data_IF_807109060704
#
_entry.id   IF_807109060704
#
_cell.length_a   1.000
_cell.length_b   1.000
_cell.length_c   1.000
_cell.angle_alpha   90.00
_cell.angle_beta   90.00
_cell.angle_gamma   90.00
#
_symmetry.space_group_name_H-M   'P 1'
#
loop_
_entity.id
_entity.type
_entity.pdbx_description
1 polymer ?
#
# COMPACT_ATOMS: atom_id res chain seq x y z
N UNK A 1 1.82 7.89 -12.60
CA UNK A 1 1.12 6.63 -12.55
C UNK A 1 1.79 5.95 -11.44
N UNK A 2 1.51 6.47 -10.26
CA UNK A 2 2.24 5.95 -9.12
C UNK A 2 0.96 5.47 -8.00
N UNK A 3 0.81 4.57 -7.86
CA UNK A 3 -0.36 3.89 -7.14
C UNK A 3 0.17 2.70 -5.97
N UNK A 4 -0.35 2.68 -5.11
CA UNK A 4 -0.03 2.34 -3.62
C UNK A 4 0.94 1.55 -2.80
N UNK A 5 1.95 2.30 -3.25
CA UNK A 5 3.18 1.08 -2.73
C UNK A 5 3.17 2.02 -1.08
N UNK A 6 2.60 2.80 -0.49
CA UNK A 6 2.90 3.47 0.81
C UNK A 6 1.88 3.18 1.81
N UNK A 7 0.81 2.34 1.82
CA UNK A 7 -0.11 1.74 2.77
C UNK A 7 0.71 1.06 3.43
N UNK A 8 1.57 0.22 3.22
CA UNK A 8 2.16 -0.68 4.16
C UNK A 8 3.39 -0.11 4.81
N UNK A 9 4.18 0.38 4.25
CA UNK A 9 5.56 0.83 4.81
C UNK A 9 5.25 1.73 6.03
N UNK A 10 4.50 2.49 6.26
CA UNK A 10 4.48 4.01 6.73
C UNK A 10 3.37 3.64 8.48
N UNK A 11 2.49 2.34 8.49
CA UNK A 11 2.27 2.22 9.99
C UNK A 11 3.91 2.73 10.90
N UNK A 12 5.07 2.23 10.95
CA UNK A 12 5.84 2.54 11.39
C UNK A 12 6.44 3.45 11.76
N UNK A 13 6.04 4.96 10.80
CA UNK A 13 6.20 6.33 10.96
C UNK A 13 5.73 6.86 12.05
N UNK A 14 4.23 6.50 13.01
CA UNK A 14 3.97 6.98 13.79
C UNK A 14 4.23 6.57 15.02
N UNK A 15 5.15 6.15 15.21
CA UNK A 15 5.75 5.57 16.28
C UNK A 15 6.52 6.49 16.90
N UNK A 16 6.85 7.56 17.07
CA UNK A 16 7.60 8.68 17.86
C UNK A 16 6.98 9.52 18.70
N UNK A 17 5.73 9.88 18.00
CA UNK A 17 4.91 10.64 19.08
C UNK A 17 3.38 10.42 18.58
N UNK A 18 2.53 9.70 18.43
CA UNK A 18 1.26 9.86 18.62
C UNK A 18 0.79 8.42 19.51
N UNK A 19 -0.63 8.88 20.13
CA UNK A 19 -1.33 7.70 21.04
C UNK A 19 -1.81 6.85 19.98
N UNK A 20 -1.21 5.34 20.32
CA UNK A 20 -1.97 4.22 19.53
C UNK A 20 -2.75 4.02 18.88
N UNK A 21 -2.97 4.17 17.73
CA UNK A 21 -4.03 3.67 16.72
C UNK A 21 -4.99 2.82 17.36
N UNK A 22 -6.10 2.98 17.64
CA UNK A 22 -6.95 2.03 18.65
C UNK A 22 -7.98 1.49 17.25
N UNK A 23 -7.70 0.29 16.67
CA UNK A 23 -8.39 -0.26 15.45
C UNK A 23 -9.93 -0.88 16.38
N UNK A 24 -10.68 -0.81 16.10
CA UNK A 24 -11.89 -1.38 16.79
C UNK A 24 -11.61 -2.86 16.33
N UNK A 25 -11.40 -3.86 17.63
CA UNK A 25 -11.13 -5.10 17.78
C UNK A 25 -12.90 -5.31 17.86
N UNK A 26 -13.95 -6.04 17.31
CA UNK A 26 -14.95 -6.71 16.82
C UNK A 26 -15.10 -7.64 18.13
N UNK A 27 -15.32 -7.39 19.33
CA UNK A 27 -15.37 -8.17 20.41
C UNK A 27 -16.40 -9.93 19.47
N UNK A 28 -15.87 -11.40 18.67
CA UNK A 28 -16.41 -12.45 18.95
C UNK A 28 -17.21 -12.64 20.19
N UNK A 29 -18.65 -12.86 19.79
CA UNK A 29 -20.10 -13.38 20.64
C UNK A 29 -19.44 -13.65 21.81
N UNK A 30 -20.20 -12.89 22.65
CA UNK A 30 -20.80 -13.24 24.30
C UNK A 30 -19.79 -12.61 25.32
N UNK A 31 -19.06 -11.09 25.76
CA UNK A 31 -18.52 -10.86 26.26
C UNK A 31 -18.60 -9.25 26.02
N UNK A 32 -19.46 -8.77 27.33
CA UNK A 32 -19.79 -7.41 27.59
C UNK A 32 -18.50 -6.54 26.69
N UNK A 33 -18.43 -5.14 26.37
CA UNK A 33 -17.32 -4.34 26.07
C UNK A 33 -16.88 -3.78 27.05
N UNK A 34 -16.38 -4.43 27.65
CA UNK A 34 -14.91 -3.74 28.80
C UNK A 34 -14.24 -2.69 27.71
N UNK A 35 -13.87 -1.89 27.95
CA UNK A 35 -12.90 -1.09 26.95
C UNK A 35 -11.37 -1.63 28.05
N UNK A 36 -10.62 -2.57 26.96
CA UNK A 36 -9.16 -2.99 27.71
C UNK A 36 -8.36 -1.84 26.81
N UNK A 37 -7.67 -1.21 28.16
CA UNK A 37 -6.66 -0.50 27.82
C UNK A 37 -5.22 -0.89 27.55
N UNK A 38 -5.63 -1.35 26.19
CA UNK A 38 -4.37 -2.11 25.36
C UNK A 38 -2.87 -1.20 26.31
N UNK A 39 -2.33 -2.05 26.90
CA UNK A 39 -0.79 -1.42 27.59
C UNK A 39 -0.07 -0.59 26.56
N UNK A 40 0.52 0.85 26.71
CA UNK A 40 1.21 1.34 25.82
C UNK A 40 2.33 1.33 24.76
N UNK A 41 2.46 0.26 25.00
CA UNK A 41 4.39 -0.30 24.85
C UNK A 41 3.54 -1.71 23.78
N UNK A 42 2.52 -1.82 22.88
CA UNK A 42 2.10 -2.44 21.72
C UNK A 42 3.44 -1.68 20.88
N UNK A 43 4.66 -2.33 20.71
CA UNK A 43 5.35 -2.37 19.17
C UNK A 43 4.48 -3.01 18.27
N UNK A 44 3.72 -1.81 17.42
CA UNK A 44 2.58 -2.39 16.41
C UNK A 44 4.14 -3.17 15.35
N UNK A 45 4.09 -4.33 15.35
CA UNK A 45 5.10 -5.14 14.35
C UNK A 45 5.41 -4.42 13.42
N UNK A 46 6.27 -4.44 12.76
CA UNK A 46 6.84 -3.55 11.15
C UNK A 46 6.13 -4.47 10.50
N UNK A 47 5.36 -3.26 10.00
CA UNK A 47 4.13 -3.65 8.78
C UNK A 47 4.70 -4.65 7.26
N UNK A 48 4.41 -5.91 7.15
CA UNK A 48 5.02 -6.61 6.06
C UNK A 48 4.46 -6.71 5.17
N UNK A 49 3.80 -6.26 4.46
CA UNK A 49 3.10 -6.10 2.93
C UNK A 49 2.71 -7.03 1.84
N UNK A 50 1.76 -8.21 1.80
CA UNK A 50 1.94 -8.70 0.67
C UNK A 50 1.07 -8.17 -0.11
N UNK A 51 1.24 -7.81 -1.52
CA UNK A 51 0.83 -6.64 -2.63
C UNK A 51 -0.06 -7.96 -3.31
N UNK A 52 -1.42 -7.81 -3.41
CA UNK A 52 -2.17 -8.90 -4.87
C UNK A 52 -2.80 -7.66 -5.40
N UNK A 53 -2.53 -8.52 -7.02
CA UNK A 53 -3.37 -7.38 -8.29
C UNK A 53 -3.92 -8.92 -9.10
N UNK A 54 -5.38 -8.96 -8.27
CA UNK A 54 -5.60 -9.95 -8.72
C UNK A 54 -6.38 -10.10 -10.33
N UNK A 55 -6.57 -9.20 -10.96
CA UNK A 55 -6.95 -8.95 -12.19
C UNK A 55 -6.29 -7.74 -12.47
N UNK A 56 -5.90 -7.56 -14.70
CA UNK A 56 -5.26 -6.89 -15.25
C UNK A 56 -5.34 -5.63 -14.73
N UNK A 57 -4.75 -4.48 -14.71
CA UNK A 57 -5.25 -3.03 -14.89
C UNK A 57 -5.97 -2.85 -16.79
N UNK A 58 -7.11 -2.72 -16.23
CA UNK A 58 -8.16 -2.18 -17.42
C UNK A 58 -7.16 -1.13 -18.19
N UNK A 59 -6.98 -1.44 -19.61
CA UNK A 59 -6.06 -0.17 -20.26
C UNK A 59 -7.37 0.56 -20.80
N UNK A 60 -8.09 1.09 -19.96
CA UNK A 60 -9.02 2.31 -20.72
C UNK A 60 -8.52 3.55 -20.69
N UNK A 61 -7.12 3.91 -20.58
CA UNK A 61 -6.30 4.86 -20.62
C UNK A 61 -5.78 5.04 -22.13
N UNK A 62 -5.67 3.77 -22.97
CA UNK A 62 -5.39 3.75 -24.64
C UNK A 62 -6.71 4.35 -25.41
N UNK A 63 -6.45 5.38 -25.74
CA UNK A 63 -7.80 6.18 -26.69
C UNK A 63 -7.54 5.42 -27.90
N UNK A 64 -7.10 4.38 -28.15
CA UNK A 64 -6.94 3.69 -29.59
C UNK A 64 -7.67 2.35 -28.93
N UNK A 65 -9.16 2.53 -29.23
CA UNK A 65 -9.97 2.10 -30.03
C UNK A 65 -10.00 1.43 -31.20
N UNK A 66 -8.71 0.34 -31.44
CA UNK A 66 -8.82 -0.67 -32.19
C UNK A 66 -8.29 -1.93 -31.94
N UNK A 67 -8.38 -2.67 -31.15
CA UNK A 67 -7.94 -4.10 -30.64
C UNK A 67 -9.25 -5.50 -30.77
N UNK A 68 -9.81 -5.68 -31.59
CA UNK A 68 -11.07 -6.45 -31.57
C UNK A 68 -10.32 -7.67 -31.62
N UNK A 69 -9.34 -8.01 -29.96
CA UNK A 69 -9.25 -9.05 -29.29
C UNK A 69 -10.07 -9.38 -28.61
N UNK A 70 -10.70 -10.58 -28.05
CA UNK A 70 -10.90 -11.44 -26.28
C UNK A 70 -9.63 -11.05 -25.93
N UNK A 71 -9.07 -10.43 -25.26
CA UNK A 71 -8.21 -10.57 -24.00
C UNK A 71 -9.07 -10.77 -23.16
N UNK A 72 -9.48 -12.46 -23.01
CA UNK A 72 -9.67 -12.98 -21.82
C UNK A 72 -9.36 -12.38 -20.53
N UNK A 73 -10.44 -12.09 -19.50
CA UNK A 73 -9.70 -11.27 -18.29
C UNK A 73 -8.99 -12.46 -17.34
N UNK A 74 -7.72 -13.05 -17.94
CA UNK A 74 -7.14 -13.70 -17.01
C UNK A 74 -7.20 -13.03 -15.46
N UNK A 75 -7.69 -13.15 -14.63
CA UNK A 75 -7.86 -13.29 -13.54
C UNK A 75 -7.16 -14.27 -12.66
N UNK A 76 -6.32 -13.87 -11.72
CA UNK A 76 -5.54 -15.21 -11.23
C UNK A 76 -6.78 -15.94 -10.22
N UNK A 77 -6.22 -17.28 -10.46
CA UNK A 77 -7.13 -18.66 -10.04
C UNK A 77 -7.17 -18.00 -8.34
N UNK A 78 -8.62 -18.87 -7.78
CA UNK A 78 -8.98 -18.53 -6.23
C UNK A 78 -7.95 -18.97 -5.44
N UNK A 79 -7.61 -21.06 -5.99
CA UNK A 79 -6.81 -21.44 -5.14
C UNK A 79 -5.33 -21.14 -5.30
N UNK A 80 -5.18 -20.87 -6.08
CA UNK A 80 -3.55 -20.16 -6.61
C UNK A 80 -3.30 -18.78 -5.19
N UNK A 81 -4.65 -18.33 -4.99
CA UNK A 81 -4.31 -16.29 -4.32
C UNK A 81 -4.23 -17.38 -2.93
N UNK A 82 -5.02 -18.13 -2.63
CA UNK A 82 -5.42 -18.52 -0.96
C UNK A 82 -4.37 -18.94 -0.94
N UNK A 83 -3.95 -20.06 -1.79
CA UNK A 83 -2.05 -20.37 -1.20
C UNK A 83 -1.11 -19.77 -1.40
N UNK A 84 -1.23 -18.89 -1.68
CA UNK A 84 0.06 -17.68 -2.15
C UNK A 84 -0.09 -16.87 -1.00
N UNK A 85 -1.16 -16.72 -0.26
CA UNK A 85 -1.45 -16.01 1.05
C UNK A 85 -1.31 -16.35 2.38
N UNK A 86 -1.50 -17.64 2.05
CA UNK A 86 -0.78 -18.97 3.00
C UNK A 86 0.44 -19.09 2.72
N UNK A 87 1.00 -19.06 2.25
CA UNK A 87 2.44 -19.16 2.25
C UNK A 87 3.14 -18.16 2.76
N UNK A 88 2.60 -16.95 2.27
CA UNK A 88 3.53 -15.50 2.48
C UNK A 88 3.30 -15.42 4.04
N UNK A 89 2.36 -15.40 4.48
CA UNK A 89 2.25 -15.71 6.04
C UNK A 89 3.24 -16.24 6.47
N UNK A 90 3.51 -17.87 6.34
CA UNK A 90 4.53 -18.30 6.55
C UNK A 90 6.04 -17.78 6.60
N UNK A 91 5.63 -17.16 5.55
CA UNK A 91 6.74 -16.22 5.15
C UNK A 91 7.12 -14.75 5.65
N UNK A 92 6.33 -14.52 6.91
CA UNK A 92 6.35 -13.35 8.41
C UNK A 92 5.88 -12.30 7.45
N UNK A 93 4.93 -12.35 6.04
CA UNK A 93 4.14 -11.35 6.15
C UNK A 93 2.66 -11.28 6.85
N UNK A 94 2.44 -9.99 7.28
CA UNK A 94 1.12 -9.93 8.16
C UNK A 94 0.03 -8.70 8.06
N UNK A 95 0.26 -8.12 6.80
CA UNK A 95 -0.37 -7.49 6.01
C UNK A 95 -0.71 -7.56 4.21
N UNK A 96 -2.40 -7.81 3.85
CA UNK A 96 -2.25 -8.08 2.97
C UNK A 96 -3.11 -6.52 2.07
N UNK A 97 -2.16 -6.18 1.32
CA UNK A 97 -2.83 -5.28 0.23
C UNK A 97 -3.50 -5.36 -0.91
N UNK A 98 -4.76 -4.83 -1.35
CA UNK A 98 -5.32 -5.89 -2.22
C UNK A 98 -5.68 -4.52 -3.31
N UNK A 99 -4.72 -4.40 -4.26
CA UNK A 99 -4.70 -3.03 -5.36
C UNK A 99 -5.20 -3.78 -6.53
N UNK A 100 -5.21 -2.91 -7.70
CA UNK A 100 -5.71 -2.65 -8.78
C UNK A 100 -6.41 -1.65 -9.34
N UNK A 101 -6.95 -1.62 -10.08
CA UNK A 101 -7.84 -0.77 -11.15
C UNK A 101 -9.57 -1.10 -10.02
N UNK A 102 -9.97 -1.87 -10.16
CA UNK A 102 -11.21 -2.19 -9.76
C UNK A 102 -11.50 -3.45 -8.61
N UNK A 103 -10.47 -3.53 -7.74
CA UNK A 103 -10.35 -5.18 -6.65
C UNK A 103 -11.89 -5.39 -6.40
N UNK A 104 -12.89 -4.40 -6.53
CA UNK A 104 -14.39 -5.35 -5.49
C UNK A 104 -15.06 -6.50 -7.06
N UNK A 105 -14.53 -6.45 -7.73
CA UNK A 105 -14.79 -6.88 -9.32
C UNK A 105 -14.33 -8.23 -9.44
N UNK A 106 -13.25 -9.06 -8.16
CA UNK A 106 -12.72 -9.87 -8.26
C UNK A 106 -13.42 -10.85 -7.37
N UNK A 107 -13.72 -11.88 -8.02
CA UNK A 107 -15.23 -12.56 -7.22
C UNK A 107 -14.39 -13.52 -6.87
N UNK A 108 -12.91 -13.83 -6.21
CA UNK A 108 -12.44 -14.63 -5.06
C UNK A 108 -12.27 -14.13 -3.90
N UNK A 109 -12.33 -12.16 -4.04
CA UNK A 109 -11.98 -11.38 -3.17
C UNK A 109 -12.38 -11.93 -1.74
N UNK A 110 -13.65 -12.37 -1.62
CA UNK A 110 -14.31 -12.83 0.07
C UNK A 110 -13.39 -13.90 0.38
N UNK A 111 -12.68 -15.04 -0.27
CA UNK A 111 -12.30 -16.17 0.20
C UNK A 111 -10.85 -15.48 0.82
N UNK A 112 -10.07 -14.53 -0.48
CA UNK A 112 -8.61 -14.12 0.18
C UNK A 112 -8.74 -13.48 1.02
N UNK A 113 -9.37 -12.50 1.06
CA UNK A 113 -9.59 -11.59 2.73
C UNK A 113 -9.74 -12.50 3.98
N UNK A 114 -11.00 -13.78 3.80
CA UNK A 114 -10.87 -14.66 4.76
C UNK A 114 -9.76 -15.32 5.36
N UNK A 115 -8.89 -15.75 3.57
CA UNK A 115 -8.04 -16.67 4.19
C UNK A 115 -7.12 -15.75 4.81
N UNK A 116 -7.01 -14.42 4.40
CA UNK A 116 -5.68 -13.46 5.13
C UNK A 116 -5.60 -13.10 6.59
N UNK A 117 -7.47 -13.00 6.66
CA UNK A 117 -7.64 -13.11 8.22
C UNK A 117 -7.70 -14.44 9.35
N UNK A 118 -7.70 -15.35 8.55
CA UNK A 118 -7.45 -16.78 9.35
C UNK A 118 -5.59 -16.55 9.66
N UNK A 119 -5.11 -16.33 8.92
CA UNK A 119 -3.90 -16.51 9.19
C UNK A 119 -3.34 -15.17 9.69
N UNK A 120 -4.15 -14.28 10.23
CA UNK A 120 -3.68 -12.85 11.23
C UNK A 120 -3.07 -11.95 10.66
N UNK A 121 -3.18 -11.99 9.20
CA UNK A 121 -3.07 -10.33 8.49
C UNK A 121 -4.48 -9.23 8.39
N UNK A 122 -3.13 -8.34 8.90
CA UNK A 122 -4.40 -7.24 8.52
C UNK A 122 -4.98 -7.17 6.91
N UNK A 123 -5.59 -6.51 6.76
CA UNK A 123 -6.40 -6.51 4.93
C UNK A 123 -6.52 -5.31 4.83
N UNK A 124 -6.03 -4.86 4.10
CA UNK A 124 -6.57 -3.39 3.13
C UNK A 124 -6.95 -3.21 1.93
N UNK A 125 -7.52 -2.50 1.68
CA UNK A 125 -8.05 -2.59 0.05
C UNK A 125 -8.15 -0.65 -0.63
N UNK A 126 -7.86 -0.27 -1.83
CA UNK A 126 -8.54 1.37 -2.30
C UNK A 126 -9.72 1.23 -3.31
N UNK A 127 -10.24 1.87 -3.27
CA UNK A 127 -11.34 1.94 -4.13
C UNK A 127 -11.50 2.57 -4.86
N UNK A 128 -11.20 3.37 -6.32
CA UNK A 128 -10.40 4.64 -6.74
C UNK A 128 -11.64 4.89 -7.14
N UNK A 129 -12.65 4.33 -8.29
CA UNK A 129 -13.42 4.58 -8.96
C UNK A 129 -14.75 4.03 -8.82
N UNK A 130 -14.93 2.85 -8.41
CA UNK A 130 -15.96 1.28 -8.26
C UNK A 130 -17.10 2.14 -7.40
N UNK A 131 -18.17 2.10 -7.53
CA UNK A 131 -19.41 1.82 -5.95
C UNK A 131 -19.23 0.82 -5.41
N UNK A 132 -19.09 0.65 -4.63
CA UNK A 132 -19.35 -0.38 -3.24
C UNK A 132 -20.86 -0.61 -3.37
N UNK A 133 -21.69 -1.82 -3.74
CA UNK A 133 -22.89 -2.26 -3.38
C UNK A 133 -22.85 -2.09 -1.94
N UNK A 134 -24.13 -2.18 -1.26
CA UNK A 134 -24.46 -2.42 0.59
C UNK A 134 -23.84 -4.12 0.64
N UNK A 135 -23.92 -5.13 -0.36
CA UNK A 135 -23.92 -6.34 -0.57
C UNK A 135 -22.29 -6.67 -0.13
N UNK A 136 -21.79 -5.89 -1.39
CA UNK A 136 -20.23 -6.36 -0.99
C UNK A 136 -19.41 -5.85 -0.15
N UNK A 137 -20.50 -4.56 0.60
CA UNK A 137 -19.48 -4.01 1.72
C UNK A 137 -19.96 -5.05 3.11
N UNK A 138 -21.03 -5.68 3.03
CA UNK A 138 -21.65 -6.50 3.77
C UNK A 138 -20.70 -7.57 4.24
N UNK A 139 -20.12 -8.45 3.32
CA UNK A 139 -19.42 -9.86 3.11
C UNK A 139 -17.97 -9.02 3.38
N UNK A 140 -17.52 -7.85 3.08
CA UNK A 140 -15.99 -7.29 3.35
C UNK A 140 -16.07 -6.94 4.41
N UNK A 141 -16.87 -6.71 5.52
CA UNK A 141 -17.07 -5.65 7.14
C UNK A 141 -16.45 -6.90 7.62
N UNK A 142 -15.93 -8.53 7.41
CA UNK A 142 -15.41 -8.93 8.90
C UNK A 142 -14.08 -9.38 8.35
N UNK A 143 -13.56 -9.15 7.09
CA UNK A 143 -12.42 -9.45 6.42
C UNK A 143 -11.72 -8.25 6.31
N UNK A 144 -12.22 -6.87 5.67
CA UNK A 144 -10.93 -5.61 5.77
C UNK A 144 -11.28 -4.91 6.79
N UNK A 145 -10.07 -4.72 6.95
CA UNK A 145 -9.85 -3.96 8.36
C UNK A 145 -9.73 -2.53 7.87
N UNK A 146 -9.28 -1.87 6.66
CA UNK A 146 -9.15 -0.87 6.23
C UNK A 146 -9.54 -0.46 4.62
N UNK A 147 -10.67 0.43 4.66
CA UNK A 147 -10.90 0.45 2.94
C UNK A 147 -10.55 1.74 2.67
N UNK A 148 -9.65 2.03 1.84
CA UNK A 148 -9.37 3.17 1.29
C UNK A 148 -10.26 4.20 0.30
N UNK A 149 -10.57 5.39 0.21
CA UNK A 149 -11.71 5.79 -0.89
C UNK A 149 -11.02 6.89 -1.54
N UNK A 150 -10.66 6.97 -2.37
CA UNK A 150 -9.82 7.87 -3.68
C UNK A 150 -10.74 9.42 -3.65
N UNK A 151 -10.52 10.73 -3.34
CA UNK A 151 -11.29 11.45 -3.10
C UNK A 151 -10.01 12.44 -3.95
N UNK A 152 -10.73 13.24 -4.98
CA UNK A 152 -10.37 14.59 -5.69
C UNK A 152 -10.90 15.63 -5.08
N UNK A 153 -10.47 16.33 -4.29
CA UNK A 153 -10.68 18.16 -3.59
C UNK A 153 -11.47 19.12 -5.35
N UNK A 154 -11.22 18.93 -6.27
CA UNK A 154 -11.75 19.30 -7.21
C UNK A 154 -12.99 19.14 -7.44
N UNK A 155 -13.25 17.99 -7.45
CA UNK A 155 -14.82 17.26 -7.94
C UNK A 155 -15.84 17.53 -6.35
N UNK A 156 -14.93 17.42 -5.60
CA UNK A 156 -16.09 17.00 -4.28
C UNK A 156 -16.23 18.69 -3.32
N UNK A 157 -15.34 19.47 -3.18
CA UNK A 157 -15.21 21.01 -2.79
C UNK A 157 -16.55 21.37 -3.58
N UNK A 158 -17.27 22.05 -2.36
CA UNK A 158 -17.83 23.29 -2.80
C UNK A 158 -17.45 24.15 -3.84
N UNK A 159 -18.31 24.20 -5.20
CA UNK A 159 -18.31 25.69 -5.92
C UNK A 159 -18.78 26.44 -5.48
N UNK A 160 -18.47 28.14 -5.58
CA UNK A 160 -19.52 28.80 -5.32
C UNK A 160 -20.86 29.16 -6.13
N UNK A 161 -21.08 27.87 -6.69
CA UNK A 161 -22.29 28.16 -7.63
C UNK A 161 -23.46 27.29 -6.84
N UNK A 162 -24.47 27.01 -6.47
CA UNK A 162 -25.64 26.86 -5.72
C UNK A 162 -25.47 25.43 -6.40
N UNK A 163 -25.04 24.53 -6.90
CA UNK A 163 -25.47 23.06 -7.30
C UNK A 163 -24.49 22.21 -6.95
N UNK A 164 -24.63 21.83 -6.21
CA UNK A 164 -24.09 19.81 -6.30
C UNK A 164 -23.45 19.62 -7.24
N UNK A 165 -22.10 19.10 -7.73
CA UNK A 165 -21.96 18.58 -8.92
C UNK A 165 -22.48 17.15 -8.29
N UNK A 166 -22.80 16.51 -10.14
CA UNK A 166 -22.88 14.88 -9.62
C UNK A 166 -21.80 14.30 -9.26
N UNK A 167 -20.69 14.58 -9.39
CA UNK A 167 -19.52 13.95 -8.77
C UNK A 167 -19.43 14.25 -6.76
N UNK A 168 -19.69 15.51 -6.51
CA UNK A 168 -19.90 15.58 -5.42
C UNK A 168 -21.34 14.62 -4.76
N UNK A 169 -22.45 14.60 -5.37
CA UNK A 169 -23.28 13.90 -5.14
C UNK A 169 -22.60 12.14 -5.18
N UNK A 170 -22.30 11.75 -5.91
CA UNK A 170 -22.04 9.98 -5.88
C UNK A 170 -20.83 10.05 -4.65
N UNK A 171 -19.86 10.74 -4.66
CA UNK A 171 -18.93 11.09 -3.76
C UNK A 171 -19.91 10.81 -2.20
N UNK A 172 -20.60 11.33 -1.74
CA UNK A 172 -21.23 11.73 -0.42
C UNK A 172 -22.50 10.14 -0.68
N UNK A 173 -23.03 9.41 -1.63
CA UNK A 173 -23.41 9.04 -1.85
C UNK A 173 -22.41 7.69 -1.25
N UNK A 174 -21.45 7.24 -1.64
CA UNK A 174 -20.56 6.15 -1.46
C UNK A 174 -19.71 6.31 -0.27
N UNK A 175 -19.41 7.22 0.07
CA UNK A 175 -18.62 7.59 1.26
C UNK A 175 -20.65 7.25 2.52
N UNK A 176 -21.24 7.32 2.35
CA UNK A 176 -22.37 7.44 3.18
C UNK A 176 -22.86 5.47 2.93
N UNK A 177 -22.53 5.43 2.03
CA UNK A 177 -22.80 3.73 2.00
C UNK A 177 -21.66 2.96 2.79
N UNK A 178 -20.19 3.77 2.96
CA UNK A 178 -19.22 2.61 3.49
C UNK A 178 -19.14 3.16 5.02
N UNK A 179 -19.76 4.34 5.44
CA UNK A 179 -20.22 4.68 6.73
C UNK A 179 -21.08 3.54 7.24
N UNK A 180 -22.21 3.06 6.55
CA UNK A 180 -23.29 2.37 6.97
C UNK A 180 -22.43 0.72 7.28
N UNK A 181 -21.53 0.88 6.52
CA UNK A 181 -21.02 -0.70 6.23
C UNK A 181 -20.06 -0.98 7.82
N UNK A 182 -20.02 0.56 8.33
CA UNK A 182 -18.88 0.30 9.74
C UNK A 182 -17.49 -0.25 9.95
N UNK A 183 -17.15 -0.40 8.25
CA UNK A 183 -15.40 -0.84 7.93
C UNK A 183 -14.80 0.47 8.47
N UNK A 184 -13.99 0.51 8.82
CA UNK A 184 -12.65 1.06 8.98
C UNK A 184 -12.48 1.82 7.81
N UNK A 185 -12.43 3.22 7.42
CA UNK A 185 -12.03 3.39 6.16
C UNK A 185 -11.15 5.08 6.47
N UNK A 186 -10.19 5.00 5.18
CA UNK A 186 -8.90 6.22 4.70
C UNK A 186 -9.53 6.88 3.25
N UNK A 187 -9.17 8.41 3.72
CA UNK A 187 -9.74 9.09 2.68
C UNK A 187 -8.32 9.18 2.02
N UNK A 188 -8.04 8.89 0.81
CA UNK A 188 -6.65 8.80 -0.26
C UNK A 188 -6.99 10.20 -0.71
N UNK A 189 -5.51 11.02 -0.52
CA UNK A 189 -6.10 12.17 -1.07
C UNK A 189 -4.76 12.56 -2.14
N UNK A 190 -4.66 12.37 -3.43
CA UNK A 190 -3.37 12.71 -4.73
C UNK A 190 -2.89 14.10 -4.70
N UNK A 191 -1.71 14.16 -3.76
CA UNK A 191 -1.28 16.00 -3.80
C UNK A 191 -0.34 15.93 -5.10
N UNK A 192 -0.72 17.12 -5.49
CA UNK A 192 -0.05 17.82 -6.34
C UNK A 192 0.10 18.95 -6.20
N UNK A 193 1.07 19.73 -6.93
CA UNK A 193 1.51 21.31 -7.22
C UNK A 193 -0.32 22.02 -7.32
N UNK A 194 -1.06 21.57 -7.62
CA UNK A 194 -2.62 21.95 -7.67
C UNK A 194 -3.62 21.97 -6.38
N UNK A 195 -3.12 20.28 -5.69
CA UNK A 195 -3.96 20.31 -4.44
C UNK A 195 -3.70 20.02 -3.65
N UNK A 196 -1.65 20.61 -3.30
CA UNK A 196 -0.99 20.98 -2.42
C UNK A 196 -2.45 22.02 -1.07
N UNK A 197 -2.33 23.06 -1.72
CA UNK A 197 -3.16 23.96 -1.05
C UNK A 197 -5.08 23.48 -0.33
N UNK A 198 -5.48 22.58 -0.74
CA UNK A 198 -6.47 21.25 -0.72
C UNK A 198 -6.09 20.99 0.67
N UNK A 199 -5.17 20.60 0.82
CA UNK A 199 -4.41 19.57 2.22
C UNK A 199 -5.34 19.57 3.56
N UNK A 200 -5.48 21.34 3.63
CA UNK A 200 -6.18 21.39 5.02
C UNK A 200 -7.88 20.53 4.96
N UNK A 201 -8.18 21.19 3.38
CA UNK A 201 -9.81 20.83 3.36
C UNK A 201 -9.87 19.29 3.82
N UNK A 202 -8.64 18.90 2.66
CA UNK A 202 -8.97 17.30 2.72
C UNK A 202 -9.07 16.66 4.19
N UNK A 203 -8.38 16.83 4.52
CA UNK A 203 -7.91 16.59 6.74
C UNK A 203 -9.42 16.91 7.33
N UNK A 204 -9.41 17.71 7.05
CA UNK A 204 -11.22 18.39 7.99
C UNK A 204 -12.29 17.59 7.23
N UNK A 205 -11.81 17.18 5.60
CA UNK A 205 -13.53 16.78 5.28
C UNK A 205 -13.16 14.92 5.60
N UNK A 206 -11.64 14.69 5.73
CA UNK A 206 -12.08 13.34 6.24
C UNK A 206 -12.09 13.53 7.54
N UNK A 207 -11.97 14.14 8.56
CA UNK A 207 -12.60 14.57 9.91
C UNK A 207 -14.08 14.14 9.93
N UNK A 208 -14.36 15.35 9.14
CA UNK A 208 -16.10 15.24 8.91
C UNK A 208 -16.57 14.16 8.43
N UNK A 209 -15.98 13.65 7.31
CA UNK A 209 -16.71 12.13 7.45
C UNK A 209 -16.52 10.72 7.76
N UNK A 210 -15.76 10.97 9.22
CA UNK A 210 -15.44 10.42 10.14
C UNK A 210 -14.39 8.84 9.74
N UNK A 211 -13.86 9.33 8.69
CA UNK A 211 -12.32 8.54 8.09
C UNK A 211 -11.60 8.13 9.23
N UNK A 212 -10.58 7.02 9.65
CA UNK A 212 -10.17 6.52 10.29
C UNK A 212 -8.93 7.44 9.68
N UNK A 213 -7.80 7.43 8.89
CA UNK A 213 -7.34 8.11 8.09
C UNK A 213 -7.12 8.99 7.22
N UNK A 214 -6.30 9.80 6.67
CA UNK A 214 -5.87 10.71 5.60
C UNK A 214 -4.81 10.22 5.06
N UNK A 215 -4.91 9.45 4.11
CA UNK A 215 -3.78 8.83 3.01
C UNK A 215 -3.42 9.73 2.39
N UNK A 216 -2.04 10.75 2.24
CA UNK A 216 -2.07 11.75 1.15
C UNK A 216 -1.03 11.26 0.38
N UNK A 217 -0.97 10.85 -1.17
CA UNK A 217 -0.20 10.51 -2.02
C UNK A 217 0.46 11.34 -2.85
N UNK A 218 1.72 11.44 -2.85
CA UNK A 218 2.74 12.49 -3.93
C UNK A 218 2.45 11.94 -5.17
N UNK A 219 2.14 12.52 -5.58
CA UNK A 219 2.19 12.69 -7.46
C UNK A 219 3.39 12.90 -7.88
N UNK A 220 3.77 12.49 -8.86
CA UNK A 220 5.13 12.96 -9.88
C UNK A 220 5.09 14.43 -10.30
N UNK A 221 6.17 14.82 -10.23
CA UNK A 221 6.55 16.36 -10.33
C UNK A 221 6.66 17.70 -9.28
N UNK A 222 6.23 17.02 -8.16
CA UNK A 222 6.43 18.19 -6.85
C UNK A 222 8.14 18.45 -7.01
N UNK A 223 7.92 19.60 -6.49
CA UNK A 223 9.54 20.06 -5.74
C UNK A 223 9.44 19.68 -4.58
N UNK A 224 11.08 19.96 -3.85
CA UNK A 224 11.24 19.88 -2.75
C UNK A 224 10.85 20.73 -1.73
N UNK A 225 10.70 21.76 -2.07
CA UNK A 225 10.04 22.86 -1.61
C UNK A 225 8.45 22.93 -1.11
N UNK A 226 8.00 22.18 -2.49
CA UNK A 226 6.13 21.65 -1.96
C UNK A 226 6.60 20.43 -1.23
N UNK A 227 7.08 19.53 -1.32
CA UNK A 227 7.71 19.00 -0.62
C UNK A 227 7.59 18.49 0.75
N UNK A 228 8.55 19.46 1.35
CA UNK A 228 8.78 20.29 2.69
C UNK A 228 7.32 21.17 2.90
N UNK A 229 6.69 21.61 2.29
CA UNK A 229 5.47 22.43 2.71
C UNK A 229 5.03 21.41 3.17
N UNK A 230 4.58 20.25 2.29
CA UNK A 230 3.84 19.49 2.58
C UNK A 230 3.26 18.40 3.74
N UNK A 231 4.84 18.29 4.13
CA UNK A 231 5.67 17.53 5.18
C UNK A 231 5.30 18.70 6.55
N UNK A 232 5.00 19.47 6.87
CA UNK A 232 4.86 21.01 7.66
C UNK A 232 3.28 20.77 8.01
N UNK A 233 2.89 21.21 7.27
CA UNK A 233 1.12 21.05 6.89
C UNK A 233 1.00 19.85 7.44
N UNK A 234 1.29 18.69 7.09
CA UNK A 234 0.98 17.17 7.83
C UNK A 234 1.24 17.02 9.07
N UNK A 235 2.47 17.16 9.80
CA UNK A 235 2.87 17.38 11.16
C UNK A 235 1.60 18.56 11.81
N UNK A 236 1.53 19.92 11.04
CA UNK A 236 0.23 20.14 12.04
C UNK A 236 -0.28 19.97 12.21
N UNK A 237 -1.20 19.82 10.68
CA UNK A 237 -2.61 19.04 11.09
C UNK A 237 -2.99 17.55 11.33
N UNK A 238 -1.81 16.56 11.83
CA UNK A 238 -1.30 15.71 12.66
C UNK A 238 -1.80 16.01 14.11
N UNK A 239 -1.14 17.19 14.77
CA UNK A 239 -1.43 17.82 15.84
C UNK A 239 -2.80 18.67 15.96
N UNK A 240 -3.27 19.26 14.70
CA UNK A 240 -4.83 19.67 14.80
C UNK A 240 -5.85 18.33 14.87
N UNK A 241 -5.56 17.23 14.54
CA UNK A 241 -6.38 16.04 14.44
C UNK A 241 -6.62 15.28 15.37
N UNK A 242 -5.50 15.28 16.72
CA UNK A 242 -5.02 14.54 17.52
C UNK A 242 -6.09 13.89 17.86
N UNK A 243 -5.59 11.94 18.40
CA UNK A 243 -7.09 11.43 18.44
C UNK A 243 -8.31 11.42 17.73
N UNK A 244 -8.67 11.91 16.33
CA UNK A 244 -9.66 11.96 15.65
C UNK A 244 -9.14 11.38 14.30
N UNK A 245 -7.96 11.49 13.79
CA UNK A 245 -7.42 11.26 12.57
C UNK A 245 -6.12 11.13 12.30
N UNK A 246 -5.99 10.16 11.48
CA UNK A 246 -4.59 9.48 11.49
C UNK A 246 -3.93 10.67 10.17
N UNK A 247 -3.18 11.32 9.62
CA UNK A 247 -2.57 11.77 9.05
C UNK A 247 -0.98 10.93 8.82
N UNK A 248 -1.17 10.90 7.24
CA UNK A 248 0.03 9.94 6.54
C UNK A 248 0.05 10.17 5.27
N UNK A 249 1.28 11.46 5.35
CA UNK A 249 2.10 11.73 3.96
C UNK A 249 3.03 10.19 3.24
N UNK A 250 2.56 9.63 2.38
CA UNK A 250 3.52 8.93 1.88
C UNK A 250 4.57 9.14 0.64
N UNK A 251 5.47 10.13 2.01
CA UNK A 251 6.85 9.91 1.01
C UNK A 251 8.09 9.67 1.52
N UNK A 252 9.09 9.39 1.20
CA UNK A 252 10.14 8.48 1.74
C UNK A 252 11.06 10.40 2.23
N UNK A 253 11.55 10.29 3.59
CA UNK A 253 12.45 11.47 3.90
C UNK A 253 14.28 11.18 3.87
N UNK A 254 15.46 11.41 3.83
CA UNK A 254 16.16 10.72 3.64
C UNK A 254 17.17 10.82 5.34
N UNK A 255 16.05 11.24 5.84
CA UNK A 255 16.37 11.43 7.63
C UNK A 255 15.86 10.56 8.16
N UNK A 256 14.46 9.17 7.40
CA UNK A 256 14.18 8.66 7.85
C UNK A 256 13.52 7.67 7.23
N UNK A 257 15.22 7.11 6.48
CA UNK A 257 15.18 5.91 5.82
C UNK A 257 14.59 4.99 6.46
N UNK A 258 14.03 3.27 5.51
CA UNK A 258 13.04 2.54 6.44
C UNK A 258 14.42 1.18 6.69
N UNK A 259 15.38 1.39 6.55
CA UNK A 259 16.52 0.76 7.06
C UNK A 259 17.81 1.50 6.40
N UNK A 260 18.97 1.34 7.84
CA UNK A 260 19.89 1.70 7.63
C UNK A 260 21.22 1.21 6.95
N UNK A 261 22.00 1.22 6.40
CA UNK A 261 22.77 0.56 5.46
C UNK A 261 23.22 -0.38 5.95
N UNK A 262 23.80 -0.22 7.15
CA UNK A 262 24.66 -1.18 8.04
C UNK A 262 23.62 -2.29 8.43
N UNK A 263 22.44 -2.28 8.66
CA UNK A 263 21.69 -3.17 8.93
C UNK A 263 21.09 -4.28 7.80
N UNK A 264 21.43 -3.97 6.45
CA UNK A 264 21.43 -4.44 5.30
C UNK A 264 22.27 -5.96 5.33
N UNK A 265 23.36 -6.04 5.97
CA UNK A 265 24.24 -7.13 6.07
C UNK A 265 24.01 -7.88 7.35
N UNK A 266 22.96 -7.58 8.46
CA UNK A 266 22.30 -8.28 9.32
C UNK A 266 21.19 -8.96 8.88
N UNK A 267 20.57 -8.21 8.19
CA UNK A 267 19.23 -8.95 7.29
C UNK A 267 19.59 -9.67 6.32
N UNK A 268 20.50 -9.84 5.68
CA UNK A 268 21.17 -10.59 4.66
C UNK A 268 21.43 -11.74 5.51
N UNK A 269 22.00 -12.22 6.59
CA UNK A 269 22.45 -13.12 7.11
C UNK A 269 21.16 -14.12 8.18
N UNK A 270 20.57 -13.14 8.44
CA UNK A 270 19.18 -13.28 9.30
C UNK A 270 17.74 -14.24 8.19
N UNK A 271 17.63 -13.54 6.79
CA UNK A 271 17.00 -14.35 5.78
C UNK A 271 17.80 -15.44 5.35
N UNK A 272 19.64 -15.68 5.12
CA UNK A 272 20.03 -16.83 4.71
C UNK A 272 19.64 -18.08 5.64
N UNK A 273 19.39 -17.48 7.07
CA UNK A 273 19.16 -18.71 8.08
C UNK A 273 17.93 -19.48 8.04
N UNK A 274 16.70 -17.80 7.46
CA UNK A 274 15.38 -17.94 7.88
C UNK A 274 14.38 -17.38 6.89
N UNK A 275 13.84 -18.07 6.44
CA UNK A 275 12.59 -17.13 4.92
C UNK A 275 11.92 -16.56 6.00
N UNK A 276 11.63 -16.81 6.95
CA UNK A 276 10.32 -15.92 7.92
C UNK A 276 10.79 -15.03 7.46
N UNK A 277 11.95 -14.20 8.04
CA UNK A 277 12.46 -12.91 8.12
C UNK A 277 12.19 -11.71 6.79
N UNK A 278 12.27 -12.90 5.60
CA UNK A 278 12.03 -12.47 3.95
C UNK A 278 11.48 -10.65 3.93
N UNK A 279 9.90 -10.72 4.52
CA UNK A 279 9.40 -9.25 5.20
C UNK A 279 10.01 -8.16 5.71
N UNK A 280 10.91 -8.17 6.50
CA UNK A 280 11.43 -7.13 6.93
C UNK A 280 11.75 -6.40 5.97
N UNK A 281 12.35 -7.12 4.58
CA UNK A 281 12.97 -5.61 4.14
C UNK A 281 12.19 -5.79 2.52
N UNK A 282 11.77 -7.11 2.01
CA UNK A 282 11.11 -6.98 0.81
C UNK A 282 9.65 -6.52 0.77
N UNK A 283 9.67 -5.65 1.69
CA UNK A 283 8.15 -5.48 1.76
C UNK A 283 7.93 -3.78 0.61
N UNK A 284 6.90 -3.64 -0.05
CA UNK A 284 5.66 -5.27 -0.12
C UNK A 284 6.69 -6.44 -0.98
N UNK A 285 6.05 -7.68 -1.21
CA UNK A 285 6.10 -8.60 -1.88
C UNK A 285 4.95 -8.30 -2.64
N UNK A 286 5.06 -8.63 -4.03
CA UNK A 286 3.91 -7.96 -5.20
C UNK A 286 3.56 -9.28 -6.05
N UNK A 287 2.72 -9.66 -5.87
CA UNK A 287 2.23 -10.71 -6.39
C UNK A 287 0.82 -10.69 -7.72
N UNK A 288 1.68 -10.25 -9.20
CA UNK A 288 0.81 -9.44 -10.45
C UNK A 288 -0.15 -10.56 -11.15
N UNK A 289 -1.36 -10.14 -11.53
CA UNK A 289 -2.41 -10.88 -11.88
C UNK A 289 -1.73 -11.59 -13.18
N UNK A 290 -0.43 -11.81 -13.49
CA UNK A 290 -0.10 -13.07 -14.35
C UNK A 290 0.57 -14.15 -13.85
N UNK A 291 0.16 -13.92 -12.70
CA UNK A 291 1.07 -14.90 -10.85
C UNK A 291 2.63 -14.74 -11.03
N UNK A 292 3.07 -13.41 -11.81
CA UNK A 292 4.59 -13.15 -11.46
C UNK A 292 4.75 -12.85 -9.61
N UNK A 293 5.98 -13.17 -9.26
CA UNK A 293 5.80 -12.60 -7.75
C UNK A 293 7.26 -11.54 -8.07
N UNK A 294 6.74 -10.10 -7.72
CA UNK A 294 7.81 -9.27 -7.80
C UNK A 294 8.47 -8.41 -6.45
N UNK A 295 9.16 -8.11 -5.85
CA UNK A 295 9.68 -7.42 -4.67
C UNK A 295 9.35 -6.07 -4.91
N UNK A 296 9.31 -5.29 -3.93
CA UNK A 296 8.88 -4.05 -4.33
C UNK A 296 8.04 -2.83 -3.96
N UNK A 297 7.86 -3.55 -5.93
CA UNK A 297 6.54 -2.70 -6.45
C UNK A 297 5.84 -4.01 -7.80
N UNK A 298 4.77 -3.64 -8.30
CA UNK A 298 4.22 -3.94 -9.51
C UNK A 298 5.08 -3.08 -10.86
N UNK A 299 5.58 -4.26 -11.79
CA UNK A 299 6.46 -4.20 -12.73
C UNK A 299 8.02 -3.91 -12.06
N UNK A 300 8.54 -4.05 -10.87
CA UNK A 300 9.57 -4.04 -10.89
C UNK A 300 10.58 -5.21 -11.64
N UNK A 301 12.08 -4.59 -12.19
CA UNK A 301 12.50 -5.06 -13.16
C UNK A 301 12.91 -6.69 -12.72
N UNK A 302 12.32 -7.41 -14.05
CA UNK A 302 12.11 -9.27 -13.65
C UNK A 302 13.34 -10.04 -13.68
N UNK A 303 14.70 -9.75 -13.70
CA UNK A 303 15.81 -10.31 -13.18
C UNK A 303 15.73 -10.38 -11.73
N UNK A 304 14.74 -9.33 -11.06
CA UNK A 304 14.71 -9.29 -9.49
C UNK A 304 13.21 -10.44 -9.13
N UNK A 305 12.70 -10.81 -10.03
CA UNK A 305 11.30 -11.35 -9.32
C UNK A 305 11.82 -12.86 -9.08
N UNK A 306 11.08 -13.28 -8.25
CA UNK A 306 10.79 -14.65 -7.61
C UNK A 306 10.42 -15.81 -8.55
N UNK A 307 9.47 -15.73 -9.25
CA UNK A 307 9.29 -16.42 -9.77
C UNK A 307 7.74 -16.38 -10.68
N UNK A 308 6.66 -17.08 -10.98
CA UNK A 308 5.68 -17.45 -11.36
C UNK A 308 4.49 -18.49 -10.47
N UNK A 309 3.45 -18.53 -10.17
CA UNK A 309 2.85 -19.01 -9.04
C UNK A 309 2.05 -20.19 -9.80
N UNK A 310 2.34 -19.90 -11.59
CA UNK A 310 1.64 -21.15 -12.05
C UNK A 310 2.67 -22.49 -12.27
N UNK A 311 3.93 -21.80 -11.72
CA UNK A 311 5.08 -22.52 -12.06
C UNK A 311 5.62 -23.32 -10.74
N UNK A 312 5.53 -22.63 -9.39
CA UNK A 312 6.15 -22.97 -8.01
C UNK A 312 5.45 -22.59 -6.98
N UNK A 313 5.58 -22.94 -5.98
CA UNK A 313 4.85 -22.46 -4.49
C UNK A 313 5.68 -21.28 -4.31
N UNK A 314 5.32 -20.22 -3.41
CA UNK A 314 5.62 -19.01 -3.05
C UNK A 314 7.05 -19.52 -2.20
N UNK A 315 7.16 -20.22 -1.26
CA UNK A 315 8.60 -20.71 -0.66
C UNK A 315 9.42 -21.23 -1.31
N UNK A 316 9.26 -21.98 -2.46
CA UNK A 316 10.50 -22.80 -2.77
C UNK A 316 10.86 -21.44 -3.82
N UNK A 317 10.39 -20.72 -4.18
CA UNK A 317 10.40 -19.71 -5.05
C UNK A 317 11.33 -18.43 -3.86
N UNK A 318 10.83 -18.70 -2.89
CA UNK A 318 11.72 -17.44 -2.02
C UNK A 318 13.10 -18.03 -1.20
N UNK A 319 13.34 -19.28 -1.34
CA UNK A 319 14.33 -20.40 -0.92
C UNK A 319 15.53 -20.14 -2.45
N UNK A 320 15.06 -20.35 -3.24
CA UNK A 320 15.84 -20.25 -4.68
C UNK A 320 16.58 -18.58 -5.00
N UNK A 321 15.19 -17.62 -4.13
CA UNK A 321 15.63 -16.03 -4.50
C UNK A 321 16.26 -15.58 -3.53
N UNK A 322 16.75 -16.42 -2.50
CA UNK A 322 17.33 -15.68 -1.04
C UNK A 322 18.84 -16.27 -1.53
N UNK A 323 19.11 -17.63 -1.85
CA UNK A 323 20.52 -18.42 -2.53
C UNK A 323 21.20 -17.50 -3.95
N UNK A 324 19.96 -16.72 -4.88
CA UNK A 324 20.68 -16.86 -6.06
C UNK A 324 20.54 -15.04 -6.40
N UNK A 325 19.50 -14.61 -5.43
CA UNK A 325 19.20 -12.83 -6.38
C UNK A 325 20.04 -12.12 -4.21
N UNK A 326 19.41 -12.66 -3.42
CA UNK A 326 19.28 -11.90 -2.19
C UNK A 326 21.03 -10.54 -2.00
N UNK A 327 21.90 -11.36 -2.45
CA UNK A 327 22.79 -10.29 -1.97
C UNK A 327 23.29 -9.47 -3.94
N UNK A 328 23.07 -9.47 -4.39
CA UNK A 328 22.79 -8.66 -5.97
C UNK A 328 21.46 -7.64 -5.29
N UNK A 329 20.45 -8.14 -4.64
CA UNK A 329 19.39 -6.93 -4.33
C UNK A 329 19.63 -6.56 -3.09
N UNK A 330 20.52 -6.73 -1.83
CA UNK A 330 21.17 -5.67 -1.52
C UNK A 330 21.91 -4.64 -1.53
N UNK A 331 22.90 -5.42 -2.70
CA UNK A 331 23.99 -4.25 -2.71
C UNK A 331 23.04 -3.45 -4.07
N UNK A 332 22.03 -3.28 -4.63
CA UNK A 332 21.21 -2.75 -5.44
C UNK A 332 19.87 -1.40 -4.00
N UNK A 333 20.19 -2.46 -3.20
CA UNK A 333 19.05 -1.53 -2.28
C UNK A 333 19.78 -0.88 -1.32
N UNK A 334 21.49 -0.83 -0.89
CA UNK A 334 22.08 -0.14 -0.71
C UNK A 334 22.58 0.51 -1.29
N UNK A 335 23.06 0.63 -2.88
CA UNK A 335 23.22 2.08 -3.30
C UNK A 335 22.03 2.79 -3.85
N UNK A 336 20.56 2.49 -3.90
CA UNK A 336 19.94 3.38 -3.80
C UNK A 336 19.28 3.68 -1.86
N UNK A 337 19.48 3.01 -1.12
CA UNK A 337 19.83 3.91 0.30
C UNK A 337 20.94 5.35 0.44
N UNK A 338 22.18 4.78 -0.05
CA UNK A 338 23.25 5.75 -0.11
C UNK A 338 22.98 7.02 -1.16
N UNK A 339 22.36 6.85 -1.89
CA UNK A 339 21.84 7.74 -2.93
C UNK A 339 20.90 8.49 -2.53
N UNK A 340 19.79 8.13 -1.54
CA UNK A 340 18.81 8.70 -1.20
C UNK A 340 19.01 9.28 -0.14
N UNK A 341 20.28 9.07 0.58
CA UNK A 341 20.68 9.65 1.87
C UNK A 341 21.55 10.82 1.25
N UNK A 342 22.30 10.85 -0.11
CA UNK A 342 23.47 11.73 -0.11
C UNK A 342 23.10 12.82 -1.34
N UNK A 343 21.96 12.34 -1.63
CA UNK A 343 21.40 13.23 -2.72
C UNK A 343 20.78 14.97 -2.22
N UNK A 344 20.81 15.73 -2.90
CA UNK A 344 20.62 17.50 -2.78
C UNK A 344 18.66 17.21 -1.84
N UNK A 345 18.24 16.52 -2.80
CA UNK A 345 16.63 16.59 -2.41
C UNK A 345 16.56 15.86 -0.75
N UNK A 346 15.64 16.49 0.05
CA UNK A 346 15.18 15.86 1.04
C UNK A 346 14.00 15.15 1.05
N UNK A 347 13.19 15.09 0.25
CA UNK A 347 12.50 13.94 0.05
C UNK A 347 12.49 12.84 -1.55
N UNK A 348 12.36 11.52 -1.27
CA UNK A 348 12.76 11.08 -2.77
C UNK A 348 11.61 10.05 -2.82
N UNK A 349 11.53 9.40 -3.85
CA UNK A 349 10.97 8.22 -4.27
C UNK A 349 11.96 7.04 -3.84
N UNK A 350 12.02 6.56 -2.57
CA UNK A 350 13.23 5.56 -2.82
C UNK A 350 13.03 4.25 -3.79
N UNK A 351 11.61 3.72 -3.72
CA UNK A 351 11.35 2.69 -4.76
C UNK A 351 11.84 3.25 -6.53
N UNK A 352 11.35 4.04 -6.48
CA UNK A 352 11.97 5.00 -8.26
C UNK A 352 13.62 5.07 -8.40
N UNK A 353 14.38 5.15 -7.09
CA UNK A 353 15.41 4.90 -7.12
C UNK A 353 16.01 3.70 -7.19
N UNK A 354 15.65 3.00 -6.67
CA UNK A 354 15.72 1.54 -6.49
C UNK A 354 15.27 0.85 -7.83
N UNK A 355 14.33 1.12 -8.36
CA UNK A 355 14.32 0.69 -9.87
C UNK A 355 15.26 0.94 -10.67
N UNK A 356 15.44 2.69 -10.54
CA UNK A 356 16.81 2.73 -11.48
C UNK A 356 17.93 2.43 -11.16
N UNK A 357 18.25 1.97 -9.83
CA UNK A 357 19.49 1.44 -9.72
C UNK A 357 19.63 -0.28 -10.36
N UNK A 358 18.48 -1.15 -9.76
CA UNK A 358 18.21 -2.46 -10.47
C UNK A 358 18.42 -2.28 -12.14
N UNK A 359 17.50 -1.13 -12.46
CA UNK A 359 17.94 -1.01 -14.42
C UNK A 359 19.83 -1.08 -14.61
N UNK A 360 20.42 -0.17 -13.60
CA UNK A 360 21.73 0.13 -14.32
C UNK A 360 22.86 -0.59 -14.34
N UNK A 361 22.73 -1.72 -13.10
CA UNK A 361 23.47 -2.75 -12.85
C UNK A 361 24.26 -3.29 -14.19
N UNK A 362 23.03 -3.64 -14.88
CA UNK A 362 22.47 -4.36 -16.44
C UNK A 362 23.83 -3.70 -17.87
N UNK A 363 24.29 -2.28 -17.02
CA UNK A 363 25.01 -2.28 -18.19
C UNK A 363 26.19 -1.76 -18.22
N UNK A 364 27.29 -2.41 -17.00
CA UNK A 364 28.29 -2.37 -16.27
C UNK A 364 29.02 -4.17 -16.71
N UNK A 365 28.15 -4.39 -16.42
CA UNK A 365 28.40 -5.86 -16.55
C UNK A 365 28.63 -6.75 -17.99
N UNK A 366 28.42 -5.57 -18.85
CA UNK A 366 28.50 -6.28 -20.41
C UNK A 366 29.55 -5.50 -21.30
N UNK A 367 30.90 -4.88 -20.37
CA UNK A 367 31.87 -3.98 -21.13
C UNK A 367 33.42 -5.11 -20.30
N UNK A 368 32.91 -6.10 -19.45
CA UNK A 368 33.97 -6.87 -19.19
C UNK A 368 34.47 -7.99 -19.14
N UNK A 369 33.77 -8.76 -20.82
CA UNK A 369 33.84 -9.61 -21.71
C UNK A 369 35.09 -9.67 -22.64
#
# INVERSE_FOLDING_TARGET
MLVSDGFAANVSLVKKNNPPIRFPIVPHHGREPGIQEIPMNLHIPDVRTLEIHPAPWSTLRSSCRNSSGSEERNELGVPLLLQAVADAADLGYNFLSIAGEEPLHYRGLPAVCREAHQRHMLTSMIIDRANPTAAQLDWLRFSIDLLGISVDARTVRPKRSSRVSRAAQFMEDRLGLVRRSEIPFAIVFDLSEQSLRDLEWAAEYATAQGAAMLQVRPTAGLTDEQMSTAWMMAECLSDLHRGRLVIHLDATNRYNLPIEPDDLASWRRDVEREARYLGEILSPLVIEHTGAVAPMRFGFPRRFAFGNLHEERLPAMAERWIETRAGEFCTVYGAALEKARTCDRTFGDLYEMLCVEAQGGSRGMSAAS
#
